data_IF_752488554806
#
_entry.id   IF_752488554806
#
_cell.length_a   1.000
_cell.length_b   1.000
_cell.length_c   1.000
_cell.angle_alpha   90.00
_cell.angle_beta   90.00
_cell.angle_gamma   90.00
#
_symmetry.space_group_name_H-M   'P 1'
#
loop_
_entity.id
_entity.type
_entity.pdbx_description
1 polymer ?
#
# COMPACT_ATOMS: atom_id res chain seq x y z
N UNK A 1 1.93 7.49 -6.13
CA UNK A 1 0.57 7.29 -5.07
C UNK A 1 0.36 5.92 -6.10
N UNK A 2 0.35 4.87 -5.59
CA UNK A 2 -0.50 3.34 -6.19
C UNK A 2 -1.60 2.93 -4.89
N UNK A 3 -2.70 2.60 -5.45
CA UNK A 3 -3.56 2.05 -4.66
C UNK A 3 -3.16 1.18 -4.92
N UNK A 4 -3.16 -0.37 -4.14
CA UNK A 4 -3.06 -2.11 -4.86
C UNK A 4 -4.21 -2.66 -3.57
N UNK A 5 -5.57 -2.76 -4.29
CA UNK A 5 -6.40 -3.55 -3.67
C UNK A 5 -5.61 -4.89 -3.50
N UNK A 6 -5.59 -5.64 -2.88
CA UNK A 6 -4.98 -7.41 -2.75
C UNK A 6 -6.29 -8.05 -3.11
N UNK A 7 -6.26 -9.32 -3.34
CA UNK A 7 -6.97 -10.49 -3.80
C UNK A 7 -6.75 -11.57 -3.43
N UNK A 8 -6.67 -12.71 -2.45
CA UNK A 8 -6.33 -13.92 -2.18
C UNK A 8 -7.18 -14.84 -2.24
N UNK A 9 -6.68 -15.54 -3.32
CA UNK A 9 -7.31 -16.99 -4.00
C UNK A 9 -5.91 -18.46 -3.84
N UNK A 10 -5.87 -19.43 -2.81
CA UNK A 10 -5.52 -20.38 -2.72
C UNK A 10 -5.35 -21.16 -4.11
N UNK A 11 -4.04 -21.92 -4.53
CA UNK A 11 -3.81 -22.51 -6.04
C UNK A 11 -2.52 -23.74 -4.74
N UNK A 12 -2.74 -24.63 -5.69
CA UNK A 12 -1.70 -25.83 -5.57
C UNK A 12 -0.99 -25.31 -6.77
N UNK A 13 0.82 -24.92 -6.19
CA UNK A 13 1.92 -24.83 -7.09
C UNK A 13 2.49 -24.21 -6.82
N UNK A 14 4.25 -24.47 -6.55
CA UNK A 14 5.07 -23.56 -6.28
C UNK A 14 6.03 -22.55 -7.77
N UNK A 15 5.57 -21.09 -7.57
CA UNK A 15 6.06 -20.22 -8.56
C UNK A 15 6.87 -19.19 -8.27
N UNK A 16 8.32 -18.92 -8.60
CA UNK A 16 9.08 -17.89 -8.35
C UNK A 16 8.67 -16.39 -8.62
N UNK A 17 8.97 -14.94 -7.42
CA UNK A 17 8.48 -13.88 -7.12
C UNK A 17 9.75 -12.99 -8.56
N UNK A 18 8.83 -12.87 -9.42
CA UNK A 18 9.49 -12.19 -10.50
C UNK A 18 9.65 -10.69 -10.59
N UNK A 19 9.99 -9.94 -10.03
CA UNK A 19 10.52 -8.68 -9.47
C UNK A 19 9.01 -7.76 -9.40
N UNK A 20 8.53 -6.86 -8.62
CA UNK A 20 7.99 -5.62 -9.34
C UNK A 20 8.50 -4.52 -9.62
N UNK A 21 8.71 -4.15 -10.58
CA UNK A 21 9.39 -2.72 -11.31
C UNK A 21 7.97 -2.22 -11.27
N UNK A 22 8.34 -0.95 -10.57
CA UNK A 22 7.06 0.26 -9.58
C UNK A 22 7.73 1.54 -10.86
N UNK A 23 7.09 1.44 -11.49
CA UNK A 23 6.92 2.81 -12.55
C UNK A 23 5.42 3.72 -12.59
N UNK A 24 5.41 5.11 -12.79
CA UNK A 24 4.19 5.63 -13.04
C UNK A 24 3.48 5.02 -13.41
N UNK A 25 1.86 4.78 -13.60
CA UNK A 25 1.59 3.88 -13.65
C UNK A 25 0.36 5.02 -14.79
N UNK A 26 0.01 5.14 -15.93
CA UNK A 26 -0.49 5.50 -16.97
C UNK A 26 -2.16 4.61 -17.00
N UNK A 27 -3.07 4.35 -16.56
CA UNK A 27 -4.23 3.70 -16.28
C UNK A 27 -4.43 2.93 -15.63
N UNK A 28 -4.86 1.64 -15.60
CA UNK A 28 -4.83 0.42 -14.39
C UNK A 28 -3.90 -1.05 -15.37
N UNK A 29 -3.46 -1.78 -14.51
CA UNK A 29 -2.76 -2.76 -14.55
C UNK A 29 -3.36 -4.04 -13.45
N UNK A 30 -2.67 -5.43 -13.65
CA UNK A 30 -3.30 -6.08 -13.13
C UNK A 30 -2.14 -7.01 -13.28
N UNK A 31 -1.73 -7.55 -11.53
CA UNK A 31 -0.08 -7.91 -11.79
C UNK A 31 -0.73 -9.41 -10.88
N UNK A 32 -0.65 -10.71 -10.88
CA UNK A 32 -0.67 -12.12 -10.00
C UNK A 32 0.53 -11.98 -9.47
N UNK A 33 0.37 -12.31 -8.28
CA UNK A 33 2.05 -12.46 -7.38
C UNK A 33 1.72 -14.06 -7.04
N UNK A 34 2.54 -14.50 -6.61
CA UNK A 34 2.27 -15.96 -6.00
C UNK A 34 3.36 -16.00 -5.07
N UNK A 35 2.51 -16.46 -3.50
CA UNK A 35 3.35 -16.02 -2.56
C UNK A 35 3.14 -17.64 -2.50
N UNK A 36 4.15 -18.69 -2.12
CA UNK A 36 3.63 -19.87 -1.33
C UNK A 36 2.52 -20.85 -1.97
N UNK A 37 1.26 -20.68 -1.06
CA UNK A 37 0.27 -21.26 -1.04
C UNK A 37 -1.23 -20.20 -2.03
N UNK A 38 -0.44 -18.76 -1.83
CA UNK A 38 -1.50 -17.60 -1.78
C UNK A 38 -1.17 -17.03 -3.24
N UNK A 39 -2.40 -16.75 -4.33
CA UNK A 39 -2.19 -15.85 -5.40
C UNK A 39 -2.91 -14.56 -5.00
N UNK A 40 -2.00 -13.56 -4.90
CA UNK A 40 -2.52 -12.17 -5.34
C UNK A 40 -2.68 -11.24 -5.95
N UNK A 41 -4.00 -10.90 -6.32
CA UNK A 41 -4.11 -10.07 -7.63
C UNK A 41 -3.89 -8.37 -7.12
N UNK A 42 -2.97 -7.63 -7.26
CA UNK A 42 -3.06 -6.71 -7.14
C UNK A 42 -3.14 -5.90 -8.49
N UNK A 43 -3.96 -4.85 -8.23
CA UNK A 43 -4.25 -3.96 -8.91
C UNK A 43 -3.32 -2.56 -9.10
N UNK A 44 -2.72 -2.30 -9.57
CA UNK A 44 -2.20 -0.87 -9.43
C UNK A 44 -2.91 0.02 -10.72
N UNK A 45 -3.10 0.52 -9.81
CA UNK A 45 -3.93 1.74 -9.76
C UNK A 45 -3.34 3.64 -9.90
N UNK A 46 -3.12 4.10 -11.08
CA UNK A 46 -2.40 5.63 -10.78
C UNK A 46 -3.26 6.11 -9.90
N UNK A 47 -2.17 6.85 -9.09
CA UNK A 47 -3.16 7.74 -7.89
C UNK A 47 -2.74 9.16 -8.88
N UNK A 48 -2.94 9.80 -9.75
CA UNK A 48 -3.27 10.88 -10.50
C UNK A 48 -4.74 11.52 -9.64
N UNK A 49 -4.43 12.89 -9.59
CA UNK A 49 -6.08 13.65 -8.91
C UNK A 49 -7.44 13.07 -9.92
N UNK A 50 -7.24 12.78 -11.40
CA UNK A 50 -7.94 12.78 -12.34
C UNK A 50 -8.11 11.38 -12.42
N UNK A 51 -7.41 10.35 -12.39
CA UNK A 51 -7.67 8.95 -11.64
C UNK A 51 -8.62 8.25 -10.79
N UNK A 52 -8.47 9.40 -9.51
CA UNK A 52 -8.82 8.99 -8.39
C UNK A 52 -10.66 9.02 -8.14
N UNK A 53 -11.28 9.41 -9.49
CA UNK A 53 -12.38 9.06 -9.42
C UNK A 53 -12.60 7.79 -9.75
N UNK A 54 -12.17 6.85 -9.90
CA UNK A 54 -12.03 5.29 -10.41
C UNK A 54 -11.77 4.60 -9.44
N UNK A 55 -10.92 4.85 -8.14
CA UNK A 55 -10.70 4.34 -7.36
C UNK A 55 -12.09 3.07 -6.78
N UNK A 56 -12.58 3.88 -6.72
CA UNK A 56 -14.10 3.26 -6.43
C UNK A 56 -14.51 1.98 -6.61
N UNK A 57 -14.06 1.91 -8.00
CA UNK A 57 -14.75 0.86 -9.02
C UNK A 57 -13.75 -0.89 -8.37
N UNK A 58 -12.54 -0.78 -7.52
CA UNK A 58 -11.74 -1.57 -7.36
C UNK A 58 -11.98 -2.41 -5.88
N UNK A 59 -12.87 -1.36 -5.06
CA UNK A 59 -13.00 -1.69 -3.34
C UNK A 59 -13.58 -2.83 -3.48
N UNK A 60 -14.35 -3.31 -4.12
CA UNK A 60 -15.29 -4.57 -3.34
C UNK A 60 -14.23 -5.90 -3.19
N UNK A 61 -14.16 -6.59 -2.53
CA UNK A 61 -13.78 -7.75 -2.06
C UNK A 61 -11.82 -7.45 -2.13
N UNK A 62 -11.89 -6.34 -1.07
CA UNK A 62 -10.19 -6.06 -1.14
C UNK A 62 -9.55 -6.39 0.13
N UNK A 63 -8.58 -7.32 0.22
CA UNK A 63 -8.45 -7.85 1.41
C UNK A 63 -7.23 -7.00 2.36
N UNK A 64 -6.50 -6.18 1.18
CA UNK A 64 -5.20 -5.14 1.69
C UNK A 64 -5.15 -3.97 0.93
N UNK A 65 -4.75 -2.90 1.20
CA UNK A 65 -4.53 -1.85 0.14
C UNK A 65 -2.87 -1.66 0.88
N UNK A 66 -1.96 -1.46 -0.68
CA UNK A 66 -0.93 -1.22 -0.28
C UNK A 66 -0.73 0.09 -1.15
N UNK A 67 0.01 0.85 -0.47
CA UNK A 67 0.10 2.11 -0.44
C UNK A 67 0.99 3.30 -0.65
N UNK A 68 2.16 3.67 -1.83
CA UNK A 68 3.52 3.69 -1.60
C UNK A 68 3.49 5.17 -1.35
N UNK A 69 4.39 5.76 -0.85
CA UNK A 69 4.63 7.47 -0.89
C UNK A 69 6.38 7.50 -1.27
N UNK A 70 6.59 8.74 -2.47
CA UNK A 70 7.74 8.68 -2.97
C UNK A 70 8.43 9.72 -1.65
N UNK A 71 9.82 8.96 -0.95
CA UNK A 71 10.17 9.67 0.03
C UNK A 71 10.62 10.86 -0.18
N UNK A 72 11.31 11.02 -1.64
CA UNK A 72 12.22 12.16 -1.95
C UNK A 72 11.04 13.43 -2.28
N UNK A 73 9.98 13.47 -2.15
CA UNK A 73 9.09 14.28 -2.78
C UNK A 73 7.84 14.92 -1.37
N UNK A 74 8.64 15.79 -0.57
CA UNK A 74 7.85 16.26 1.09
C UNK A 74 6.53 16.95 0.49
N UNK A 75 6.45 17.82 -0.62
CA UNK A 75 5.74 18.05 -1.07
C UNK A 75 4.34 18.10 -1.41
N UNK A 76 4.54 16.43 -2.12
CA UNK A 76 3.23 15.86 -2.58
C UNK A 76 2.62 14.96 -0.86
N UNK A 77 3.54 14.85 -0.58
CA UNK A 77 3.23 14.14 0.92
C UNK A 77 1.81 14.31 1.42
N UNK A 78 1.49 15.92 1.73
CA UNK A 78 0.00 16.37 1.85
C UNK A 78 -0.83 15.54 1.26
N UNK A 79 -0.73 16.11 0.09
CA UNK A 79 -1.67 15.49 -0.93
C UNK A 79 -2.03 14.05 -0.71
N UNK A 80 -1.22 13.32 -0.78
CA UNK A 80 -0.94 11.52 -0.46
C UNK A 80 -1.35 11.63 0.95
N UNK A 81 -1.48 12.24 1.89
CA UNK A 81 -1.98 12.56 3.00
C UNK A 81 -3.72 12.52 3.16
N UNK A 82 -4.46 13.34 2.63
CA UNK A 82 -5.73 13.71 2.32
C UNK A 82 -6.35 12.78 1.66
N UNK A 83 -5.91 12.52 0.55
CA UNK A 83 -5.93 10.90 -0.65
C UNK A 83 -6.13 9.93 0.32
N UNK A 84 -5.40 9.50 1.36
CA UNK A 84 -5.42 8.48 2.10
C UNK A 84 -6.42 8.27 2.96
N UNK A 85 -6.93 9.40 3.85
CA UNK A 85 -8.12 9.90 4.50
C UNK A 85 -9.44 9.46 3.83
N UNK A 86 -9.34 9.52 2.64
CA UNK A 86 -10.55 9.64 2.20
C UNK A 86 -11.21 8.45 1.61
N UNK A 87 -10.06 7.86 1.37
CA UNK A 87 -9.63 6.53 0.94
C UNK A 87 -10.16 5.01 1.85
N UNK A 88 -9.56 5.68 3.30
CA UNK A 88 -9.74 4.70 4.55
C UNK A 88 -11.32 5.11 5.07
N UNK A 89 -11.90 5.92 4.52
CA UNK A 89 -13.65 6.39 4.95
C UNK A 89 -14.16 5.67 3.97
N UNK A 90 -14.02 4.93 3.20
CA UNK A 90 -15.11 4.18 2.05
C UNK A 90 -15.78 2.53 2.55
N UNK A 91 -16.57 2.31 3.43
CA UNK A 91 -16.81 1.54 4.18
C UNK A 91 -16.52 0.08 3.63
N UNK A 92 -16.52 -0.46 2.33
CA UNK A 92 -15.97 -1.24 1.86
C UNK A 92 -14.55 -1.75 1.40
N UNK A 93 -14.18 -0.68 2.71
CA UNK A 93 -12.46 -1.51 2.77
C UNK A 93 -12.10 -1.04 4.20
N UNK A 94 -13.16 -1.00 4.92
CA UNK A 94 -13.05 -1.05 6.97
C UNK A 94 -12.49 -2.67 6.76
N UNK A 95 -11.94 -2.76 8.19
CA UNK A 95 -10.86 -3.64 8.18
C UNK A 95 -10.01 -4.38 7.36
N UNK A 96 -9.60 -3.62 6.14
CA UNK A 96 -8.53 -4.16 5.43
C UNK A 96 -7.42 -3.91 5.85
N UNK A 97 -6.19 -4.49 5.58
CA UNK A 97 -5.09 -4.78 6.17
C UNK A 97 -4.16 -3.53 5.07
N UNK A 98 -3.38 -2.30 5.72
CA UNK A 98 -3.15 -1.07 4.73
C UNK A 98 -1.33 -1.40 5.13
N UNK A 99 -0.78 -1.51 4.02
CA UNK A 99 0.72 -1.37 4.07
C UNK A 99 1.27 -0.13 3.50
N UNK A 100 1.86 0.65 3.80
CA UNK A 100 2.39 1.68 3.52
C UNK A 100 4.26 1.62 3.02
N UNK A 101 3.93 2.10 1.71
CA UNK A 101 5.61 2.14 1.25
C UNK A 101 6.07 3.37 1.06
N UNK A 102 6.85 3.32 1.98
CA UNK A 102 7.82 5.11 1.66
C UNK A 102 9.09 4.18 0.36
N UNK A 103 8.97 4.45 -0.45
CA UNK A 103 9.93 4.13 -1.93
C UNK A 103 10.98 5.21 -1.91
N UNK A 104 11.60 4.34 -2.81
CA UNK A 104 13.26 5.58 -2.90
C UNK A 104 14.00 5.86 -1.58
N UNK A 105 13.95 4.50 -0.80
CA UNK A 105 14.94 4.62 0.52
C UNK A 105 16.43 5.17 -0.32
N UNK A 106 16.76 4.56 -1.17
CA UNK A 106 18.08 4.48 -1.71
C UNK A 106 18.81 5.79 -1.71
N UNK A 107 17.75 7.13 -2.04
CA UNK A 107 18.40 8.22 -2.12
C UNK A 107 18.56 8.95 -0.67
N UNK A 108 19.65 9.51 -0.54
CA UNK A 108 20.60 10.19 0.92
C UNK A 108 19.56 10.89 1.17
N UNK A 109 18.80 12.66 0.41
CA UNK A 109 18.58 13.40 0.52
C UNK A 109 16.65 13.45 0.71
N UNK A 110 16.22 11.79 0.94
CA UNK A 110 14.97 11.28 1.55
C UNK A 110 14.43 11.60 2.77
N UNK A 111 13.01 11.59 3.12
CA UNK A 111 12.22 11.85 4.71
C UNK A 111 12.85 10.34 4.52
N UNK A 112 12.64 10.15 6.31
CA UNK A 112 12.77 9.02 7.11
C UNK A 112 11.13 8.62 7.52
N UNK A 113 11.15 7.25 8.37
CA UNK A 113 9.61 6.88 8.36
C UNK A 113 9.28 7.63 9.48
N UNK A 114 10.41 8.44 10.67
CA UNK A 114 10.10 9.23 11.56
C UNK A 114 9.30 10.92 10.83
N UNK A 115 10.43 11.44 9.98
CA UNK A 115 9.65 12.26 9.04
C UNK A 115 7.69 11.97 8.57
N UNK A 116 8.09 10.62 7.92
CA UNK A 116 7.18 10.35 7.11
C UNK A 116 5.42 10.39 8.22
N UNK A 117 5.73 9.94 9.37
CA UNK A 117 4.97 10.01 10.25
C UNK A 117 4.61 11.12 11.10
N UNK A 118 5.69 12.21 11.37
CA UNK A 118 6.09 13.32 11.95
C UNK A 118 5.45 14.68 10.66
N UNK A 119 5.27 14.18 9.83
CA UNK A 119 4.90 15.84 8.31
C UNK A 119 3.29 15.51 8.33
N UNK A 120 2.93 15.39 9.95
CA UNK A 120 1.71 15.43 10.12
C UNK A 120 1.94 16.51 11.61
N UNK A 121 2.52 17.14 11.58
CA UNK A 121 2.52 17.80 13.13
C UNK A 121 3.29 19.28 12.94
N UNK A 122 3.17 20.51 12.18
CA UNK A 122 2.91 21.87 12.36
C UNK A 122 2.48 22.74 11.69
N UNK A 123 1.22 22.13 10.97
CA UNK A 123 0.58 23.68 10.23
C UNK A 123 -0.63 23.12 9.47
N UNK A 124 -0.97 21.91 9.22
CA UNK A 124 -1.94 21.38 8.17
C UNK A 124 -2.64 20.20 8.50
N UNK A 125 -4.10 20.16 8.70
CA UNK A 125 -4.34 19.09 9.00
C UNK A 125 -4.47 17.52 8.78
N UNK A 126 -3.40 17.10 9.36
CA UNK A 126 -3.01 15.76 9.69
C UNK A 126 -3.10 14.40 8.28
N UNK A 127 -2.21 13.52 8.54
CA UNK A 127 -2.76 12.22 8.37
C UNK A 127 -3.09 11.10 9.13
N UNK A 128 -2.80 11.58 10.82
CA UNK A 128 -3.66 11.27 12.10
C UNK A 128 -3.53 9.32 11.82
N UNK A 129 -2.05 8.92 11.26
CA UNK A 129 -1.95 7.88 11.30
C UNK A 129 -2.29 6.93 12.48
N UNK A 130 -2.20 7.69 13.63
CA UNK A 130 -2.39 6.86 15.34
C UNK A 130 -3.73 7.20 15.68
N UNK A 131 -4.76 7.38 14.53
CA UNK A 131 -6.25 7.56 14.59
C UNK A 131 -6.27 6.22 13.79
N UNK A 132 -5.81 5.63 12.68
CA UNK A 132 -6.44 4.68 12.03
C UNK A 132 -6.55 3.56 12.94
N UNK A 133 -8.15 3.40 13.49
CA UNK A 133 -8.23 2.10 14.22
C UNK A 133 -8.79 1.35 13.43
N UNK A 134 -9.71 1.80 12.39
CA UNK A 134 -10.02 0.74 11.36
C UNK A 134 -9.53 -0.21 10.77
N UNK A 135 -8.30 -0.29 10.38
CA UNK A 135 -7.48 -0.76 9.84
C UNK A 135 -6.11 -1.24 10.78
N UNK A 136 -5.76 -2.42 10.58
CA UNK A 136 -3.96 -2.69 10.60
C UNK A 136 -3.31 -2.31 9.85
N UNK A 137 -2.24 -1.64 10.33
CA UNK A 137 -1.75 -1.23 9.26
C UNK A 137 -0.04 -1.27 9.97
N UNK A 138 1.11 -1.12 9.02
CA UNK A 138 2.53 -1.30 9.15
C UNK A 138 3.45 0.25 7.96
N UNK A 139 4.25 0.00 8.25
CA UNK A 139 5.46 1.44 7.13
C UNK A 139 6.85 0.65 6.95
N UNK A 140 7.02 0.31 5.86
CA UNK A 140 8.42 0.14 5.26
C UNK A 140 9.30 0.85 4.38
N UNK A 141 10.17 1.48 4.75
CA UNK A 141 11.35 2.18 3.79
C UNK A 141 11.66 1.11 2.50
N UNK A 142 11.50 0.90 1.67
CA UNK A 142 12.09 -0.04 0.25
C UNK A 142 12.73 1.04 -0.88
N UNK A 143 12.74 0.12 -1.31
CA UNK A 143 13.35 0.88 -2.82
C UNK A 143 13.14 0.03 -3.85
N UNK A 144 12.18 0.36 -4.28
CA UNK A 144 11.43 0.09 -5.60
C UNK A 144 12.13 -0.37 -6.86
N UNK A 145 13.62 0.03 -7.10
CA UNK A 145 14.60 0.37 -8.01
C UNK A 145 15.29 -0.89 -7.68
N UNK A 146 15.85 -0.90 -6.40
CA UNK A 146 16.50 -1.98 -5.99
C UNK A 146 16.02 -3.51 -5.31
N UNK A 147 15.03 -3.65 -5.03
CA UNK A 147 14.06 -4.36 -4.52
C UNK A 147 14.25 -4.74 -3.20
N UNK A 148 14.89 -3.51 -2.24
CA UNK A 148 15.16 -3.52 -0.89
C UNK A 148 13.65 -3.50 -0.47
N UNK A 149 14.20 -4.07 0.93
CA UNK A 149 12.62 -4.47 1.83
C UNK A 149 11.17 -5.13 1.38
N UNK A 150 11.43 -5.08 -0.55
CA UNK A 150 10.00 -5.37 -0.53
C UNK A 150 9.37 -6.42 -0.22
N UNK A 151 10.55 -7.81 -0.34
CA UNK A 151 10.17 -9.43 0.52
C UNK A 151 9.44 -8.99 1.87
N UNK A 152 9.75 -8.63 2.68
CA UNK A 152 10.00 -8.30 4.19
C UNK A 152 8.25 -7.50 4.49
N UNK A 153 7.87 -6.35 3.34
CA UNK A 153 7.07 -5.42 3.46
C UNK A 153 5.52 -6.57 3.58
N UNK A 154 5.35 -7.21 1.69
CA UNK A 154 4.83 -8.18 1.38
C UNK A 154 4.23 -9.24 2.25
N UNK A 155 5.42 -9.94 3.03
CA UNK A 155 5.26 -10.81 3.72
C UNK A 155 4.94 -10.05 4.95
N UNK A 156 4.54 -9.27 5.49
CA UNK A 156 4.02 -8.68 6.69
C UNK A 156 2.49 -8.98 6.37
N UNK A 157 2.13 -8.30 5.19
CA UNK A 157 1.00 -7.55 4.34
C UNK A 157 0.02 -9.50 5.06
N UNK A 158 0.80 -10.43 3.97
CA UNK A 158 -0.08 -11.78 3.61
C UNK A 158 -0.27 -12.41 5.40
N UNK A 159 0.67 -11.79 5.98
CA UNK A 159 0.49 -12.65 7.42
C UNK A 159 -0.64 -12.00 7.99
N UNK A 160 -0.98 -10.94 7.99
CA UNK A 160 -1.83 -10.00 8.60
C UNK A 160 -3.01 -10.18 8.25
N UNK A 161 -3.04 -10.17 6.66
CA UNK A 161 -4.47 -11.01 6.01
C UNK A 161 -5.17 -12.04 6.00
N UNK A 162 -3.70 -13.42 6.75
CA UNK A 162 -3.77 -14.18 7.00
C UNK A 162 -4.64 -14.46 8.46
N UNK A 163 -3.98 -13.80 9.64
CA UNK A 163 -4.78 -13.59 10.51
C UNK A 163 -5.97 -13.06 11.01
N UNK A 164 -6.35 -12.19 10.14
CA UNK A 164 -7.88 -11.78 10.25
C UNK A 164 -8.93 -13.01 9.45
N UNK A 165 -8.50 -13.45 8.31
CA UNK A 165 -9.32 -14.11 8.09
C UNK A 165 -9.29 -15.69 8.77
N UNK A 166 -8.17 -16.07 9.05
CA UNK A 166 -7.95 -17.16 9.88
C UNK A 166 -8.13 -17.51 11.28
N UNK A 167 -7.48 -15.87 12.16
CA UNK A 167 -7.72 -15.94 13.09
C UNK A 167 -8.58 -15.87 13.86
N UNK A 168 -9.81 -15.86 13.62
CA UNK A 168 -11.36 -15.40 13.97
C UNK A 168 -11.46 -17.30 14.63
N UNK A 169 -11.14 -17.44 15.11
CA UNK A 169 -11.23 -18.93 16.23
C UNK A 169 -12.35 -18.07 17.85
#
# INVERSE_FOLDING_TARGET
>A
MTLFPCYSSYLSSNICVKVLTISPTVGFNIKTLVWGSYKLNIWDIGGQKILRGYWRNYFECTDAIVWTVDLTDCMRVKECSEALKMLLKEDRLLGTSLLILGNKCEVESRMNIEELRKLNNEKIESLELEDIKSHSYNIFEVSGLLGTKLYEAFKWLIEDIEKKKYGRG
#
